data_IF_484700454659
#
_entry.id   IF_484700454659
#
_cell.length_a   1.000
_cell.length_b   1.000
_cell.length_c   1.000
_cell.angle_alpha   90.00
_cell.angle_beta   90.00
_cell.angle_gamma   90.00
#
_symmetry.space_group_name_H-M   'P 1'
#
loop_
_entity.id
_entity.type
_entity.pdbx_description
1 polymer ?
#
# COMPACT_ATOMS: atom_id res chain seq x y z
N UNK A 1 11.10 8.42 -30.33
CA UNK A 1 11.89 7.96 -29.40
C UNK A 1 10.64 7.64 -28.71
N UNK A 2 10.02 6.76 -28.12
CA UNK A 2 9.01 5.69 -27.30
C UNK A 2 8.83 6.29 -26.09
N UNK A 3 8.19 7.19 -25.46
CA UNK A 3 8.34 7.13 -24.31
C UNK A 3 8.20 6.34 -23.41
N UNK A 4 9.49 5.75 -22.56
CA UNK A 4 9.76 4.28 -21.88
C UNK A 4 8.66 4.74 -20.38
N UNK A 5 7.91 4.04 -19.98
CA UNK A 5 6.98 4.43 -18.80
C UNK A 5 7.94 4.44 -17.94
N UNK A 6 8.47 5.46 -17.03
CA UNK A 6 8.85 4.88 -15.62
C UNK A 6 8.25 4.05 -14.59
N UNK A 7 9.02 3.17 -14.33
CA UNK A 7 8.49 2.33 -13.11
C UNK A 7 8.02 3.02 -11.79
N UNK A 8 6.75 2.20 -11.41
CA UNK A 8 6.44 2.81 -10.41
C UNK A 8 7.24 1.91 -9.06
N UNK A 9 7.23 0.59 -9.18
CA UNK A 9 8.10 0.26 -8.04
C UNK A 9 9.52 0.89 -8.16
N UNK A 10 9.89 1.71 -7.27
CA UNK A 10 11.48 1.75 -6.96
C UNK A 10 12.09 0.15 -6.51
N UNK A 11 13.72 0.99 -6.90
CA UNK A 11 14.65 -0.60 -6.53
C UNK A 11 14.24 -0.51 -4.62
N UNK A 12 14.23 -2.02 -4.26
CA UNK A 12 13.86 -2.47 -2.78
C UNK A 12 14.78 -1.49 -1.77
N UNK A 13 14.05 -1.25 -0.71
CA UNK A 13 14.80 -0.12 0.15
C UNK A 13 15.52 -0.98 0.98
N UNK A 14 16.82 -0.75 1.77
CA UNK A 14 17.39 -1.46 2.76
C UNK A 14 16.28 -2.28 3.60
N UNK A 15 16.49 -2.51 4.67
CA UNK A 15 15.85 -3.04 5.48
C UNK A 15 15.43 -1.85 6.88
N UNK A 16 16.26 -1.00 7.15
CA UNK A 16 16.46 -0.17 8.06
C UNK A 16 15.02 0.54 7.78
N UNK A 17 15.79 1.45 6.41
CA UNK A 17 15.00 2.12 5.47
C UNK A 17 13.26 1.89 5.46
N UNK A 18 12.94 0.42 4.70
CA UNK A 18 12.06 -0.54 4.90
C UNK A 18 10.98 -0.62 6.33
N UNK A 19 11.65 -0.48 7.56
CA UNK A 19 11.34 -0.37 8.57
C UNK A 19 10.91 0.98 9.36
N UNK A 20 11.32 2.17 9.01
CA UNK A 20 10.93 3.35 8.93
C UNK A 20 9.85 3.60 8.27
N UNK A 21 9.48 2.84 6.85
CA UNK A 21 8.66 3.57 6.08
C UNK A 21 7.45 2.63 6.55
N UNK A 22 7.37 0.98 6.91
CA UNK A 22 6.21 0.90 7.37
C UNK A 22 6.07 1.08 9.26
N UNK A 23 6.66 1.50 9.53
CA UNK A 23 6.18 3.07 11.11
C UNK A 23 5.65 4.09 10.47
N UNK A 24 5.89 4.80 9.29
CA UNK A 24 5.53 5.91 8.83
C UNK A 24 4.20 5.61 8.73
N UNK A 25 3.79 4.25 7.76
CA UNK A 25 2.72 4.56 7.54
C UNK A 25 1.74 3.71 8.87
N UNK A 26 2.30 3.76 9.51
CA UNK A 26 1.63 3.18 10.60
C UNK A 26 1.22 1.61 11.51
N UNK A 27 1.72 1.03 10.68
CA UNK A 27 2.57 -0.37 11.82
C UNK A 27 3.33 -0.11 12.48
N UNK A 28 3.00 -0.65 13.86
CA UNK A 28 3.80 -0.30 15.27
C UNK A 28 4.82 -1.16 15.53
N UNK A 29 6.02 -0.91 14.52
CA UNK A 29 7.35 -1.33 14.51
C UNK A 29 8.36 -0.55 15.52
N UNK A 30 9.27 -1.13 16.12
CA UNK A 30 10.15 -0.61 16.75
C UNK A 30 11.25 -0.12 15.79
N UNK A 31 11.11 1.49 15.69
CA UNK A 31 11.72 2.59 14.59
C UNK A 31 11.23 3.76 15.01
N UNK A 32 12.26 4.52 13.99
CA UNK A 32 11.65 6.29 13.67
C UNK A 32 10.51 6.11 12.39
N UNK A 33 9.32 7.43 12.80
CA UNK A 33 8.84 6.68 11.67
C UNK A 33 9.20 7.69 9.94
N UNK A 34 8.91 7.06 9.04
CA UNK A 34 9.30 8.35 7.99
C UNK A 34 7.82 8.57 7.72
N UNK A 35 7.59 9.78 7.91
CA UNK A 35 5.76 10.67 7.87
C UNK A 35 5.68 10.71 6.26
N UNK A 36 6.64 10.45 5.34
CA UNK A 36 6.46 10.43 4.19
C UNK A 36 6.85 9.83 3.10
N UNK A 37 6.56 8.26 3.96
CA UNK A 37 6.84 7.04 3.05
C UNK A 37 5.75 6.80 1.94
N UNK A 38 6.36 5.67 1.02
CA UNK A 38 5.22 5.83 -0.22
C UNK A 38 4.31 4.38 -0.03
N UNK A 39 3.30 4.52 0.44
CA UNK A 39 2.33 3.70 0.92
C UNK A 39 2.03 2.38 0.56
N UNK A 40 2.10 2.84 -0.98
CA UNK A 40 1.82 1.43 -1.91
C UNK A 40 3.30 0.74 -2.20
N UNK A 41 3.91 1.49 -2.50
CA UNK A 41 5.69 1.23 -2.31
C UNK A 41 5.91 -0.17 -1.08
N UNK A 42 5.90 0.46 -0.10
CA UNK A 42 5.94 -0.02 1.49
C UNK A 42 5.20 -1.06 1.63
N UNK A 43 3.95 -0.85 0.87
CA UNK A 43 2.83 -2.32 1.14
C UNK A 43 3.72 -3.71 0.47
N UNK A 44 3.97 -3.55 -0.69
CA UNK A 44 4.72 -4.27 -1.46
C UNK A 44 5.45 -4.84 -1.04
N UNK A 45 6.55 -4.32 -0.60
CA UNK A 45 8.45 -4.47 -0.10
C UNK A 45 7.62 -5.23 1.19
N UNK A 46 7.21 -4.62 2.46
CA UNK A 46 5.90 -5.84 3.43
C UNK A 46 5.79 -7.04 2.87
N UNK A 47 5.03 -7.16 1.93
CA UNK A 47 4.64 -8.64 1.33
C UNK A 47 5.90 -9.07 1.27
N UNK A 48 7.03 -8.85 0.15
CA UNK A 48 7.77 -9.49 -0.24
C UNK A 48 8.92 -10.12 0.87
N UNK A 49 9.02 -9.18 1.98
CA UNK A 49 9.97 -9.46 3.45
C UNK A 49 8.78 -10.85 3.78
N UNK A 50 7.23 -10.46 4.23
CA UNK A 50 6.52 -11.87 4.74
C UNK A 50 6.19 -12.98 4.17
N UNK A 51 6.72 -12.73 2.42
CA UNK A 51 6.05 -14.06 1.60
C UNK A 51 7.81 -14.34 1.32
N UNK A 52 8.57 -13.84 1.01
CA UNK A 52 9.79 -14.78 0.19
C UNK A 52 10.84 -14.94 1.48
N UNK A 53 10.56 -13.89 2.48
CA UNK A 53 11.84 -14.03 4.02
C UNK A 53 11.21 -14.89 5.07
N UNK A 54 10.04 -15.34 5.05
CA UNK A 54 9.33 -15.89 6.00
C UNK A 54 8.48 -15.12 7.30
N UNK A 55 8.89 -14.09 6.79
CA UNK A 55 8.68 -12.90 8.32
C UNK A 55 7.46 -13.04 8.57
N UNK A 56 6.40 -13.75 8.92
CA UNK A 56 5.15 -13.78 9.30
C UNK A 56 4.76 -12.88 10.39
N UNK A 57 5.65 -11.90 11.07
CA UNK A 57 5.67 -10.70 12.03
C UNK A 57 5.54 -9.64 11.09
N UNK A 58 5.83 -9.57 10.20
CA UNK A 58 5.58 -8.40 9.18
C UNK A 58 4.26 -8.59 8.50
N UNK A 59 4.14 -10.15 7.59
CA UNK A 59 3.12 -10.40 6.74
C UNK A 59 1.84 -10.27 7.95
N UNK A 60 1.86 -10.87 9.02
CA UNK A 60 0.40 -10.11 10.14
C UNK A 60 0.08 -9.05 10.38
N UNK A 61 1.10 -7.93 10.56
CA UNK A 61 1.05 -6.58 10.95
C UNK A 61 0.74 -5.98 9.45
N UNK A 62 1.19 -6.23 8.34
CA UNK A 62 0.62 -5.58 7.35
C UNK A 62 -0.83 -6.16 6.65
N UNK A 63 -1.48 -7.45 7.18
CA UNK A 63 -2.34 -8.37 6.69
C UNK A 63 -3.61 -6.90 7.72
N UNK A 64 -3.03 -7.17 9.01
CA UNK A 64 -4.19 -6.38 9.87
C UNK A 64 -4.12 -5.14 9.26
N UNK A 65 -2.86 -4.06 8.89
CA UNK A 65 -3.10 -2.86 8.48
C UNK A 65 -3.96 -2.66 6.73
N UNK A 66 -4.12 -3.54 6.15
CA UNK A 66 -4.90 -3.68 5.22
C UNK A 66 -6.61 -3.84 5.81
N UNK A 67 -6.79 -4.27 6.43
CA UNK A 67 -7.81 -4.68 7.24
C UNK A 67 -8.28 -2.96 7.70
N UNK A 68 -7.53 -2.30 8.21
CA UNK A 68 -8.28 -1.14 8.94
C UNK A 68 -8.00 -0.24 7.52
N UNK A 69 -6.96 -0.28 7.11
CA UNK A 69 -6.84 1.25 6.15
C UNK A 69 -7.39 0.87 4.60
N UNK A 70 -7.52 -0.19 4.39
CA UNK A 70 -7.80 -0.18 2.37
C UNK A 70 -8.64 0.72 1.92
N UNK A 71 -9.38 1.51 2.48
CA UNK A 71 -10.23 2.58 2.45
C UNK A 71 -9.33 3.48 1.72
N UNK A 72 -8.61 3.73 1.97
CA UNK A 72 -7.46 4.79 1.87
C UNK A 72 -6.21 4.48 1.11
N UNK A 73 -6.33 3.13 0.62
CA UNK A 73 -5.08 2.80 -0.47
C UNK A 73 -5.76 3.75 -1.84
N UNK A 74 -4.05 3.76 -2.75
CA UNK A 74 -4.65 4.15 -3.75
C UNK A 74 -4.73 3.36 -4.82
N UNK A 75 -5.34 2.35 -5.05
CA UNK A 75 -5.09 1.05 -5.63
C UNK A 75 -4.57 1.25 -7.04
N UNK A 76 -4.82 2.10 -7.91
CA UNK A 76 -4.61 2.29 -8.82
C UNK A 76 -3.12 2.45 -9.26
N UNK A 77 -2.69 3.04 -8.42
CA UNK A 77 -0.97 2.90 -7.84
C UNK A 77 -0.17 1.67 -7.31
N UNK A 78 -1.20 1.02 -6.33
CA UNK A 78 -0.59 0.05 -5.79
C UNK A 78 -0.87 -1.08 -6.68
N UNK A 79 -0.99 -1.03 -8.14
CA UNK A 79 -1.81 -1.60 -9.01
C UNK A 79 0.01 -1.84 -10.08
N UNK A 80 0.09 -0.99 -9.93
CA UNK A 80 1.62 -0.54 -10.58
C UNK A 80 2.56 -1.29 -10.34
N UNK A 81 2.40 -0.90 -8.90
CA UNK A 81 3.71 -1.79 -8.55
C UNK A 81 3.43 -3.26 -7.87
N UNK A 82 2.94 -3.70 -7.86
CA UNK A 82 2.67 -5.32 -7.70
C UNK A 82 2.73 -5.85 -9.46
N UNK A 83 1.80 -5.08 -10.19
CA UNK A 83 2.37 -6.15 -11.30
C UNK A 83 3.61 -6.07 -12.36
N UNK A 84 4.51 -5.23 -11.54
CA UNK A 84 5.85 -4.65 -11.62
C UNK A 84 7.02 -5.98 -11.32
N UNK A 85 6.13 -6.37 -10.12
CA UNK A 85 7.00 -7.52 -8.44
C UNK A 85 7.29 -9.00 -9.34
N UNK A 86 8.45 -9.59 -9.23
CA UNK A 86 8.90 -10.64 -10.15
C UNK A 86 7.92 -11.69 -9.44
N UNK A 87 8.19 -11.60 -8.45
CA UNK A 87 7.53 -12.93 -7.11
C UNK A 87 6.23 -13.32 -7.39
N UNK A 88 5.91 -14.68 -7.75
CA UNK A 88 4.69 -15.60 -7.53
C UNK A 88 4.22 -15.23 -6.11
N UNK A 89 4.62 -15.25 -5.25
CA UNK A 89 4.42 -15.69 -3.84
C UNK A 89 3.53 -14.20 -3.44
N UNK A 90 4.05 -13.32 -4.02
CA UNK A 90 4.16 -11.87 -3.68
C UNK A 90 2.48 -11.42 -4.42
N UNK A 91 2.47 -12.33 -5.50
CA UNK A 91 1.53 -12.12 -6.78
C UNK A 91 0.40 -12.81 -5.76
N UNK A 92 0.56 -13.91 -5.18
CA UNK A 92 -0.56 -15.10 -4.71
C UNK A 92 -0.85 -14.24 -3.66
N UNK A 93 -0.51 -13.53 -2.52
CA UNK A 93 -1.19 -13.03 -1.46
C UNK A 93 -1.73 -11.54 -1.77
N UNK A 94 -1.49 -10.82 -3.05
CA UNK A 94 -2.80 -9.87 -3.73
C UNK A 94 -3.64 -10.08 -4.24
N UNK A 95 -3.26 -11.66 -4.95
CA UNK A 95 -4.85 -12.48 -5.40
C UNK A 95 -5.69 -12.63 -4.29
N UNK A 96 -4.91 -12.85 -2.84
CA UNK A 96 -5.71 -13.78 -2.01
C UNK A 96 -6.52 -12.64 -1.31
N UNK A 97 -5.24 -11.14 -1.07
CA UNK A 97 -5.98 -10.26 -0.52
C UNK A 97 -7.36 -9.59 -1.50
N UNK A 98 -7.17 -9.64 -2.66
CA UNK A 98 -8.41 -9.17 -3.74
C UNK A 98 -10.03 -10.11 -3.64
N UNK A 99 -9.40 -11.49 -2.98
CA UNK A 99 -10.54 -12.16 -3.03
C UNK A 99 -11.32 -11.95 -1.14
N UNK A 100 -10.30 -11.93 -0.45
CA UNK A 100 -10.99 -11.49 0.85
C UNK A 100 -11.78 -9.92 1.10
N UNK A 101 -11.22 -9.29 -0.12
CA UNK A 101 -11.72 -7.98 -0.10
C UNK A 101 -12.67 -7.76 -1.39
N UNK A 102 -13.68 -9.50 -1.59
CA UNK A 102 -14.51 -9.19 -2.57
C UNK A 102 -15.06 -8.03 -2.70
N UNK A 103 -15.89 -7.92 -2.07
CA UNK A 103 -17.15 -6.43 -1.62
C UNK A 103 -16.77 -5.26 -2.40
N UNK A 104 -15.12 -4.86 -2.23
CA UNK A 104 -14.30 -3.88 -3.04
C UNK A 104 -13.78 -4.10 -3.86
N UNK A 105 -14.79 -3.77 -5.29
CA UNK A 105 -14.10 -3.48 -6.62
C UNK A 105 -13.04 -3.14 -7.38
N UNK A 106 -12.31 -2.04 -6.22
CA UNK A 106 -11.25 -1.48 -6.69
C UNK A 106 -10.26 -2.48 -6.27
N UNK A 107 -10.25 -3.75 -6.03
CA UNK A 107 -9.45 -5.11 -5.40
C UNK A 107 -9.24 -5.84 -6.88
N UNK A 108 -10.89 -5.84 -7.30
CA UNK A 108 -11.27 -6.84 -8.38
C UNK A 108 -9.86 -7.38 -9.16
N UNK A 109 -9.28 -6.65 -9.72
CA UNK A 109 -8.33 -6.60 -10.45
C UNK A 109 -7.19 -7.36 -9.86
N UNK A 110 -6.97 -7.50 -8.91
CA UNK A 110 -5.87 -8.26 -8.64
C UNK A 110 -6.27 -9.86 -8.21
N UNK A 111 -7.26 -10.04 -8.14
CA UNK A 111 -7.66 -11.85 -8.18
C UNK A 111 -7.20 -12.05 -9.18
N UNK A 112 -6.61 -11.61 -11.00
CA UNK A 112 -6.18 -12.49 -11.87
C UNK A 112 -4.43 -12.54 -11.68
N UNK A 113 -3.53 -11.52 -10.73
CA UNK A 113 -2.31 -11.76 -10.54
C UNK A 113 -1.92 -13.04 -10.49
N UNK A 114 -2.20 -14.07 -10.19
CA UNK A 114 -1.98 -15.56 -9.69
C UNK A 114 -3.08 -16.29 -10.23
N UNK A 115 -2.71 -17.06 -10.90
CA UNK A 115 -3.42 -17.85 -11.95
C UNK A 115 -2.71 -19.84 -11.93
N UNK A 116 -1.71 -19.55 -10.70
CA UNK A 116 -1.03 -21.22 -10.54
C UNK A 116 -1.88 -22.16 -9.37
N UNK A 117 -1.05 -22.82 -8.80
CA UNK A 117 -1.52 -23.85 -7.98
C UNK A 117 -1.60 -23.14 -6.75
N UNK A 118 -2.87 -23.60 -5.74
CA UNK A 118 -2.35 -23.20 -4.38
C UNK A 118 -1.18 -22.95 -3.64
N UNK A 119 -0.73 -21.89 -2.98
CA UNK A 119 0.64 -22.09 -2.45
C UNK A 119 0.33 -21.88 -0.84
N UNK A 120 1.19 -22.89 -0.24
CA UNK A 120 1.44 -22.74 1.05
C UNK A 120 2.19 -21.47 1.56
N UNK A 121 1.65 -20.56 2.90
CA UNK A 121 2.56 -19.51 3.08
C UNK A 121 3.49 -20.41 3.93
N UNK A 122 3.46 -21.66 4.78
CA UNK A 122 4.64 -21.80 5.68
C UNK A 122 5.32 -22.69 4.30
N UNK A 123 6.67 -22.89 4.93
CA UNK A 123 7.38 -23.73 4.24
C UNK A 123 7.01 -25.34 4.28
N UNK A 124 6.82 -25.94 5.41
CA UNK A 124 6.43 -26.94 5.82
C UNK A 124 5.06 -27.13 6.97
N UNK A 125 4.25 -28.36 6.91
CA UNK A 125 3.38 -28.30 8.01
C UNK A 125 2.45 -27.51 7.89
N UNK A 126 1.86 -27.05 6.37
CA UNK A 126 0.62 -25.97 5.78
C UNK A 126 -0.56 -27.22 6.66
N UNK A 127 -0.71 -28.87 5.74
CA UNK A 127 -1.68 -29.47 5.96
C UNK A 127 -2.19 -29.93 7.09
N UNK A 128 -0.89 -30.44 7.98
CA UNK A 128 -1.33 -30.94 9.68
C UNK A 128 -1.94 -29.33 10.14
N UNK A 129 -1.40 -28.00 9.97
CA UNK A 129 -1.55 -27.10 10.63
C UNK A 129 -3.65 -26.73 10.51
N UNK A 130 -3.58 -27.00 9.28
CA UNK A 130 -4.64 -26.31 8.87
C UNK A 130 -6.12 -27.49 8.82
N UNK A 131 -5.39 -28.68 9.27
CA UNK A 131 -6.52 -29.94 9.44
C UNK A 131 -6.90 -30.00 10.98
N UNK A 132 -5.50 -29.18 12.01
CA UNK A 132 -5.61 -29.23 13.43
C UNK A 132 -7.02 -28.16 13.44
N UNK A 133 -6.57 -26.82 13.00
CA UNK A 133 -6.66 -25.17 13.03
C UNK A 133 -7.85 -24.77 12.11
N UNK A 134 -8.24 -25.90 11.09
CA UNK A 134 -8.77 -24.67 9.67
C UNK A 134 -7.78 -23.58 8.94
N UNK A 135 -8.29 -23.26 8.11
CA UNK A 135 -7.88 -21.77 7.42
C UNK A 135 -8.16 -21.00 7.78
N UNK A 136 -7.12 -19.84 7.94
CA UNK A 136 -7.66 -18.39 8.26
C UNK A 136 -8.62 -18.00 7.31
N UNK A 137 -9.68 -17.16 7.85
CA UNK A 137 -11.05 -16.21 6.96
C UNK A 137 -10.71 -15.85 6.45
N UNK A 138 -9.87 -14.98 6.05
CA UNK A 138 -9.20 -14.05 5.10
C UNK A 138 -8.72 -15.09 4.30
N UNK A 139 -8.06 -16.04 4.04
CA UNK A 139 -7.23 -16.56 2.78
C UNK A 139 -8.29 -17.93 2.50
N UNK A 140 -9.47 -17.84 3.00
CA UNK A 140 -9.99 -19.06 2.94
C UNK A 140 -10.89 -19.09 1.12
N UNK A 141 -10.66 -20.53 0.72
CA UNK A 141 -10.56 -20.35 -0.81
C UNK A 141 -9.84 -19.65 -1.77
N UNK A 142 -8.93 -18.97 -1.29
CA UNK A 142 -7.57 -17.96 -2.04
C UNK A 142 -6.66 -18.98 -2.67
N UNK A 143 -5.74 -18.42 -3.89
CA UNK A 143 -4.47 -19.08 -4.01
C UNK A 143 -3.58 -19.34 -3.04
N UNK A 144 -3.64 -18.93 -1.70
CA UNK A 144 -2.57 -18.88 -0.73
C UNK A 144 -3.14 -19.37 0.58
N UNK A 145 -2.63 -20.96 0.92
CA UNK A 145 -3.02 -21.72 2.11
C UNK A 145 -2.48 -20.82 3.09
N UNK A 146 -2.98 -20.68 4.20
CA UNK A 146 -2.86 -20.08 5.66
C UNK A 146 -3.41 -21.07 6.72
N UNK A 147 -3.11 -21.38 7.62
CA UNK A 147 -3.71 -21.91 8.75
C UNK A 147 -4.12 -20.78 9.55
N UNK A 148 -4.94 -21.03 10.35
CA UNK A 148 -5.74 -20.00 11.28
C UNK A 148 -4.49 -19.83 12.47
N UNK A 149 -4.55 -18.88 12.79
CA UNK A 149 -3.56 -18.58 13.83
C UNK A 149 -1.95 -18.68 13.31
N UNK A 150 -1.76 -18.45 12.21
CA UNK A 150 -0.46 -18.11 11.51
C UNK A 150 -0.25 -16.45 11.46
N UNK A 151 -1.31 -16.01 10.82
CA UNK A 151 -0.91 -14.44 10.83
C UNK A 151 -1.69 -13.89 11.85
N UNK A 152 -1.05 -13.45 13.37
CA UNK A 152 -2.09 -12.98 14.16
C UNK A 152 -2.52 -11.46 13.85
N UNK A 153 -3.79 -11.98 14.56
CA UNK A 153 -4.51 -10.78 14.18
C UNK A 153 -5.02 -9.64 14.98
N UNK A 154 -3.97 -8.41 15.35
CA UNK A 154 -4.12 -7.80 16.71
C UNK A 154 -4.43 -5.86 16.34
N UNK A 155 -5.15 -5.47 16.33
CA UNK A 155 -5.47 -4.18 16.06
C UNK A 155 -4.60 -3.24 16.76
N UNK A 156 -3.89 -3.39 17.59
CA UNK A 156 -2.75 -2.89 18.85
C UNK A 156 -1.64 -2.58 17.45
N UNK A 157 -1.44 -3.55 17.26
CA UNK A 157 -0.08 -3.27 15.93
C UNK A 157 -0.07 -2.57 15.30
N UNK A 158 -1.22 -1.94 14.62
CA UNK A 158 -0.85 -0.30 13.68
C UNK A 158 -1.63 0.09 14.18
N UNK A 159 -1.72 1.65 13.93
CA UNK A 159 -2.27 3.01 14.34
C UNK A 159 -4.06 2.51 13.27
N UNK A 160 -4.87 3.61 14.56
CA UNK A 160 -5.87 3.59 14.20
C UNK A 160 -5.80 5.03 13.11
N UNK A 161 -6.73 4.83 11.95
CA UNK A 161 -7.38 5.75 10.82
C UNK A 161 -7.26 7.58 11.68
N UNK A 162 -7.64 7.94 12.69
CA UNK A 162 -7.38 8.74 13.53
C UNK A 162 -5.84 9.47 13.91
N UNK A 163 -5.12 8.40 14.19
CA UNK A 163 -3.67 8.32 14.52
C UNK A 163 -3.17 8.48 13.56
N UNK A 164 -3.02 7.90 12.10
CA UNK A 164 -2.09 8.34 11.36
C UNK A 164 -2.36 9.15 10.72
N UNK A 165 -3.72 9.94 10.38
CA UNK A 165 -4.00 11.45 9.32
C UNK A 165 -3.14 12.35 10.47
N UNK A 166 -2.37 12.45 11.58
CA UNK A 166 -1.80 12.89 12.32
C UNK A 166 -0.57 12.94 11.45
N UNK A 167 -0.10 11.84 11.49
CA UNK A 167 1.29 11.12 11.37
C UNK A 167 1.74 11.52 9.82
N UNK A 168 0.99 11.21 8.77
CA UNK A 168 1.49 10.80 7.36
C UNK A 168 0.64 11.29 6.43
N UNK A 169 0.92 12.78 6.14
CA UNK A 169 -0.28 13.95 5.08
C UNK A 169 -0.22 13.17 4.01
N UNK A 170 0.24 12.27 3.32
CA UNK A 170 -0.41 11.68 1.79
C UNK A 170 -1.77 10.57 2.36
N UNK A 171 -1.50 10.26 3.61
CA UNK A 171 -2.59 9.58 3.98
C UNK A 171 -4.24 10.56 4.50
N UNK A 172 -3.68 11.78 5.07
CA UNK A 172 -4.54 12.63 5.39
C UNK A 172 -5.22 12.91 4.28
N UNK A 173 -4.66 13.43 3.23
CA UNK A 173 -5.08 13.75 1.95
C UNK A 173 -6.14 12.90 1.26
N UNK A 174 -5.88 11.72 1.25
CA UNK A 174 -6.47 10.53 0.89
C UNK A 174 -8.03 9.85 1.73
N UNK A 175 -7.83 10.49 2.93
CA UNK A 175 -8.86 10.22 4.03
C UNK A 175 -10.21 11.97 3.56
N UNK A 176 -9.52 12.99 2.74
CA UNK A 176 -10.16 14.32 2.91
C UNK A 176 -10.42 14.11 0.79
N UNK A 177 -9.52 13.58 -0.03
CA UNK A 177 -10.32 13.46 -1.20
C UNK A 177 -10.50 12.40 -1.27
N UNK A 178 -10.48 11.52 -0.95
CA UNK A 178 -10.07 10.03 -1.55
C UNK A 178 -8.79 9.48 -1.92
N UNK A 179 -8.40 8.20 -1.97
CA UNK A 179 -7.29 7.67 -2.55
C UNK A 179 -6.90 7.29 -3.94
N UNK A 180 -6.64 9.00 -4.25
CA UNK A 180 -6.48 9.11 -6.02
C UNK A 180 -5.34 10.10 -6.02
N UNK A 181 -4.69 9.84 -7.59
CA UNK A 181 -3.31 10.81 -7.72
C UNK A 181 -3.52 12.34 -7.38
N UNK A 182 -4.90 12.95 -7.18
CA UNK A 182 -4.86 13.91 -7.10
C UNK A 182 -4.86 14.46 -5.52
N UNK A 183 -4.79 13.38 -4.52
CA UNK A 183 -4.54 13.55 -3.22
C UNK A 183 -3.18 13.35 -3.24
N UNK A 184 -2.68 12.76 -3.31
CA UNK A 184 -1.11 12.34 -4.00
C UNK A 184 -0.44 13.44 -4.16
N UNK A 185 -0.90 14.46 -5.26
CA UNK A 185 -0.26 15.40 -6.03
C UNK A 185 -0.34 16.75 -4.80
N UNK A 186 -1.54 16.63 -4.90
CA UNK A 186 -1.95 17.80 -3.32
C UNK A 186 -1.10 17.97 -2.38
N UNK A 187 -0.60 16.24 -1.79
CA UNK A 187 0.57 16.62 -0.23
C UNK A 187 1.98 16.63 -0.54
N UNK A 188 2.36 16.50 -2.59
CA UNK A 188 3.57 17.12 -3.15
C UNK A 188 3.37 18.46 -3.12
N UNK A 189 2.23 19.41 -3.22
CA UNK A 189 1.98 21.06 -3.25
C UNK A 189 2.24 21.15 -1.84
N UNK A 190 1.60 20.71 -1.00
CA UNK A 190 1.29 21.34 0.49
C UNK A 190 2.84 21.25 1.28
N UNK A 191 3.80 20.64 0.73
CA UNK A 191 5.23 20.08 0.82
C UNK A 191 6.17 21.32 -0.06
N UNK A 192 5.72 21.08 -0.85
CA UNK A 192 6.51 22.56 -1.78
C UNK A 192 5.25 22.99 -3.03
N UNK A 193 5.04 24.38 -2.31
CA UNK A 193 3.88 24.89 -3.50
C UNK A 193 4.48 25.50 -4.80
N UNK A 194 5.69 26.09 -5.09
CA UNK A 194 6.37 26.70 -5.92
C UNK A 194 6.58 25.70 -7.30
N UNK A 195 6.48 24.23 -6.98
CA UNK A 195 6.17 23.60 -8.11
C UNK A 195 5.48 23.41 -9.28
N UNK A 196 6.23 23.33 -10.43
CA UNK A 196 5.74 23.38 -12.09
C UNK A 196 4.64 22.12 -11.87
N UNK A 197 3.93 21.50 -12.76
CA UNK A 197 3.12 20.29 -13.28
C UNK A 197 4.27 19.27 -13.17
N UNK A 198 5.49 19.92 -13.71
CA UNK A 198 5.99 18.67 -14.28
C UNK A 198 7.15 17.89 -13.32
N UNK A 199 7.59 18.99 -12.51
CA UNK A 199 8.32 18.56 -10.84
C UNK A 199 7.23 17.83 -10.04
N UNK A 200 5.75 18.42 -10.26
CA UNK A 200 5.07 17.49 -9.02
C UNK A 200 4.43 16.40 -9.71
N UNK A 201 4.09 15.80 -11.20
CA UNK A 201 3.87 14.76 -11.28
C UNK A 201 4.94 13.62 -11.54
N UNK A 202 6.13 14.26 -11.69
CA UNK A 202 7.42 12.88 -10.78
C UNK A 202 7.64 12.75 -9.44
N UNK A 203 7.10 13.73 -8.67
CA UNK A 203 7.31 13.25 -7.27
C UNK A 203 6.22 12.88 -6.76
N UNK A 204 5.31 12.97 -7.34
CA UNK A 204 3.83 12.36 -7.04
C UNK A 204 3.32 11.03 -7.57
N UNK A 205 4.49 10.16 -8.92
CA UNK A 205 4.08 9.48 -9.79
C UNK A 205 3.39 9.21 -10.62
N UNK A 206 2.53 10.64 -10.94
CA UNK A 206 1.52 10.72 -11.92
C UNK A 206 1.95 10.87 -13.46
N UNK A 207 0.69 10.47 -14.04
CA UNK A 207 1.16 11.84 -15.07
C UNK A 207 1.17 13.48 -15.30
N UNK A 208 1.81 14.21 -16.52
CA UNK A 208 1.52 15.23 -16.16
C UNK A 208 0.14 16.11 -16.54
N UNK A 209 -0.48 15.34 -16.74
CA UNK A 209 -1.87 15.78 -17.54
C UNK A 209 -2.88 15.72 -16.29
N UNK A 210 -2.49 14.94 -15.47
CA UNK A 210 -3.14 14.76 -14.12
C UNK A 210 -2.81 15.70 -13.12
N UNK A 211 -1.15 16.00 -12.89
CA UNK A 211 -0.50 16.87 -12.03
C UNK A 211 -0.75 18.27 -12.18
N UNK A 212 -0.65 18.72 -13.64
CA UNK A 212 -1.00 20.11 -14.56
C UNK A 212 -2.32 20.45 -13.98
N UNK A 213 -3.44 19.71 -13.69
CA UNK A 213 -5.02 20.07 -13.70
C UNK A 213 -4.77 20.69 -11.80
N UNK A 214 -3.92 19.60 -11.09
CA UNK A 214 -3.94 19.75 -9.75
C UNK A 214 -3.25 20.92 -9.50
N UNK A 215 -2.04 21.25 -9.98
CA UNK A 215 -1.47 22.78 -10.25
C UNK A 215 -2.78 23.60 -9.98
N UNK A 216 -2.60 23.80 -11.02
CA UNK A 216 -4.28 24.91 -11.31
C UNK A 216 -4.87 25.36 -10.06
N UNK A 217 -5.88 23.85 -9.59
CA UNK A 217 -6.79 24.11 -8.49
C UNK A 217 -6.17 24.57 -7.68
N UNK A 218 -4.99 24.36 -6.57
CA UNK A 218 -4.10 24.30 -6.03
C UNK A 218 -4.01 25.60 -6.11
N UNK A 219 -3.08 26.49 -6.81
CA UNK A 219 -2.81 28.23 -7.25
C UNK A 219 -4.31 28.50 -7.29
N UNK A 220 -5.55 28.27 -7.80
CA UNK A 220 -6.38 29.14 -7.43
C UNK A 220 -6.78 29.34 -5.83
N UNK A 221 -7.26 28.08 -4.71
CA UNK A 221 -6.97 27.79 -3.85
C UNK A 221 -6.48 28.88 -2.70
N UNK A 222 -4.80 28.84 -3.08
CA UNK A 222 -3.73 29.86 -2.76
C UNK A 222 -3.92 31.34 -2.93
N UNK A 223 -4.60 31.79 -3.81
CA UNK A 223 -4.95 33.13 -4.56
C UNK A 223 -6.20 33.41 -3.76
N UNK A 224 -6.95 32.91 -3.60
CA UNK A 224 -8.22 32.97 -2.98
C UNK A 224 -8.07 33.02 -1.49
N UNK A 225 -7.09 32.51 -0.97
CA UNK A 225 -6.78 32.81 0.75
C UNK A 225 -5.66 33.58 1.23
N UNK A 226 -5.38 34.07 0.06
CA UNK A 226 -4.46 35.39 0.60
C UNK A 226 -5.60 36.40 0.51
N UNK A 227 -6.97 36.47 0.15
CA UNK A 227 -7.85 37.75 0.05
C UNK A 227 -8.33 37.79 1.28
N UNK A 228 -8.73 36.74 2.34
CA UNK A 228 -9.53 36.76 3.11
C UNK A 228 -8.57 36.83 4.96
N UNK A 229 -7.03 37.15 4.78
CA UNK A 229 -6.26 37.38 5.61
C UNK A 229 -6.57 39.38 5.79
#
# INVERSE_FOLDING_TARGET
MAFSRSTMLSERPDDASLTRDMVGIGMNFAGDANPDAPIEETLVFATEVGMENHDFRVLAVLTTWINVHQKHINVDRLARCVDEHPSQRVLAYWAAVAMWLKKDRRFARFAKLYEGPALDLMPVGTDFQIERRGEDARFESSPLRVPAGTLRDRAADVLSPEALVRQHAGYRNRVRMGPSWRADVWTVLEHDPELNAAEAARRAGCSFATAWRVVEDFRVLQSGEVRLG
#
